data_IF_682442054401
#
_entry.id   IF_682442054401
#
_cell.length_a   1.000
_cell.length_b   1.000
_cell.length_c   1.000
_cell.angle_alpha   90.00
_cell.angle_beta   90.00
_cell.angle_gamma   90.00
#
_symmetry.space_group_name_H-M   'P 1'
#
loop_
_entity.id
_entity.type
_entity.pdbx_description
1 polymer ?
#
# COMPACT_ATOMS: atom_id res chain seq x y z
N UNK A 1 -10.84 -42.16 -39.00
CA UNK A 1 -11.44 -41.92 -40.42
C UNK A 1 -11.23 -40.06 -40.35
N UNK A 2 -10.51 -39.21 -39.60
CA UNK A 2 -10.07 -38.10 -39.72
C UNK A 2 -8.64 -37.83 -39.86
N UNK A 3 -7.48 -39.12 -39.59
CA UNK A 3 -6.01 -38.51 -40.25
C UNK A 3 -5.94 -38.29 -41.61
N UNK A 4 -6.96 -38.55 -42.36
CA UNK A 4 -6.89 -39.01 -43.73
C UNK A 4 -7.15 -37.65 -44.92
N UNK A 5 -7.84 -37.01 -44.04
CA UNK A 5 -7.92 -35.46 -44.82
C UNK A 5 -7.03 -34.19 -44.09
N UNK A 6 -6.34 -34.58 -43.78
CA UNK A 6 -4.95 -33.96 -43.12
C UNK A 6 -3.96 -34.26 -43.94
N UNK A 7 -3.97 -34.83 -44.75
CA UNK A 7 -2.49 -35.34 -45.96
C UNK A 7 -3.61 -35.26 -47.20
N UNK A 8 -2.60 -35.55 -47.81
CA UNK A 8 -3.00 -35.07 -49.45
C UNK A 8 -3.08 -36.41 -50.12
N UNK A 9 -4.04 -36.92 -50.20
CA UNK A 9 -3.82 -38.14 -51.12
C UNK A 9 -3.26 -38.20 -52.05
N UNK A 10 -2.74 -37.45 -52.99
CA UNK A 10 -1.65 -37.84 -54.05
C UNK A 10 -0.48 -37.12 -53.50
N UNK A 11 0.11 -36.49 -52.21
CA UNK A 11 1.04 -36.53 -51.79
C UNK A 11 1.60 -38.29 -50.89
N UNK A 12 0.21 -38.34 -50.65
CA UNK A 12 0.67 -40.23 -49.72
C UNK A 12 0.96 -40.82 -50.69
N UNK A 13 0.70 -40.99 -51.84
CA UNK A 13 1.02 -41.89 -52.93
C UNK A 13 2.87 -41.19 -53.51
N UNK A 14 2.76 -39.95 -53.32
CA UNK A 14 4.07 -39.55 -54.39
C UNK A 14 3.67 -39.10 -55.57
N UNK A 15 2.62 -38.36 -55.91
CA UNK A 15 2.11 -38.02 -57.62
C UNK A 15 1.14 -36.96 -57.59
N UNK A 16 1.88 -36.53 -58.48
CA UNK A 16 1.18 -35.18 -59.22
C UNK A 16 -0.19 -35.10 -59.21
N UNK A 17 -0.96 -33.89 -58.60
CA UNK A 17 -2.08 -33.74 -58.74
C UNK A 17 -2.89 -33.61 -60.07
N UNK A 18 -4.12 -34.66 -60.61
CA UNK A 18 -4.20 -35.08 -61.78
C UNK A 18 -3.09 -36.13 -62.60
N UNK A 19 -2.61 -36.96 -62.02
CA UNK A 19 -1.45 -38.55 -62.39
C UNK A 19 -2.74 -39.07 -62.96
N UNK A 20 -2.47 -40.08 -63.74
CA UNK A 20 -3.52 -41.26 -64.44
C UNK A 20 -3.88 -41.68 -63.49
N UNK A 21 -4.43 -42.72 -63.86
CA UNK A 21 -5.07 -44.12 -63.35
C UNK A 21 -4.01 -44.70 -62.86
N UNK A 22 -3.00 -45.03 -64.39
CA UNK A 22 -2.04 -45.75 -64.75
C UNK A 22 -0.59 -45.60 -63.52
N UNK A 23 -0.76 -44.34 -63.54
CA UNK A 23 0.67 -44.04 -62.89
C UNK A 23 0.11 -43.89 -61.29
N UNK A 24 -1.23 -43.61 -60.80
CA UNK A 24 -1.53 -43.90 -59.06
C UNK A 24 -1.47 -45.41 -59.16
N UNK A 25 -1.85 -46.31 -59.76
CA UNK A 25 -1.70 -47.77 -59.38
C UNK A 25 -0.41 -48.12 -59.40
N UNK A 26 0.41 -47.63 -60.22
CA UNK A 26 2.29 -47.71 -60.51
C UNK A 26 2.38 -47.32 -59.28
N UNK A 27 2.85 -46.36 -58.62
CA UNK A 27 2.99 -45.42 -57.71
C UNK A 27 2.52 -46.13 -55.85
N UNK A 28 0.95 -47.01 -56.14
CA UNK A 28 0.85 -47.68 -55.00
C UNK A 28 1.79 -48.76 -54.80
N UNK A 29 1.65 -49.17 -56.52
CA UNK A 29 2.70 -50.95 -56.25
C UNK A 29 3.81 -51.12 -55.34
N UNK A 30 4.52 -49.92 -55.73
CA UNK A 30 6.11 -49.53 -56.01
C UNK A 30 5.75 -48.92 -53.96
N UNK A 31 5.05 -48.20 -53.67
CA UNK A 31 5.03 -47.85 -52.11
C UNK A 31 4.47 -49.35 -51.07
N UNK A 32 3.61 -49.85 -51.44
CA UNK A 32 2.87 -51.02 -51.07
C UNK A 32 3.83 -51.80 -50.71
N UNK A 33 4.95 -52.45 -51.77
CA UNK A 33 6.05 -53.32 -51.67
C UNK A 33 6.83 -53.05 -50.66
N UNK A 34 7.23 -51.38 -50.45
CA UNK A 34 8.04 -50.82 -49.41
C UNK A 34 7.76 -51.06 -48.08
N UNK A 35 5.87 -50.63 -47.52
CA UNK A 35 5.13 -50.70 -46.56
C UNK A 35 4.52 -51.92 -46.64
N UNK A 36 4.93 -52.93 -46.59
CA UNK A 36 3.99 -54.05 -46.57
C UNK A 36 4.54 -54.74 -45.32
N UNK A 37 3.45 -54.49 -44.56
CA UNK A 37 3.83 -55.23 -42.87
C UNK A 37 4.18 -56.74 -42.70
N UNK A 38 4.06 -57.93 -43.98
CA UNK A 38 5.13 -58.43 -43.80
C UNK A 38 6.76 -58.38 -43.75
N UNK A 39 6.83 -57.78 -44.69
CA UNK A 39 8.77 -57.45 -45.08
C UNK A 39 8.60 -56.22 -43.83
N UNK A 40 7.88 -55.27 -42.99
CA UNK A 40 8.53 -55.06 -41.90
C UNK A 40 7.65 -55.14 -40.47
N UNK A 41 7.38 -56.22 -39.69
CA UNK A 41 6.81 -56.78 -39.01
C UNK A 41 7.19 -56.06 -37.56
N UNK A 42 8.47 -55.34 -37.62
CA UNK A 42 8.75 -54.65 -36.65
C UNK A 42 8.23 -53.21 -36.32
N UNK A 43 7.51 -52.93 -37.38
CA UNK A 43 7.48 -51.40 -37.32
C UNK A 43 5.79 -51.41 -37.27
N UNK A 44 4.88 -50.61 -36.71
CA UNK A 44 3.60 -50.59 -36.74
C UNK A 44 3.34 -49.72 -37.46
N UNK A 45 3.68 -48.68 -37.77
CA UNK A 45 3.37 -47.74 -38.62
C UNK A 45 3.41 -48.22 -40.06
N UNK A 46 4.09 -49.33 -40.50
CA UNK A 46 4.32 -49.76 -41.71
C UNK A 46 2.04 -50.16 -42.02
N UNK A 47 1.64 -51.19 -41.21
CA UNK A 47 0.33 -51.19 -41.19
C UNK A 47 -0.63 -50.44 -41.57
N UNK A 48 -0.49 -49.44 -40.56
CA UNK A 48 -0.84 -47.94 -40.52
C UNK A 48 -0.95 -47.55 -42.09
N UNK A 49 0.20 -47.01 -42.46
CA UNK A 49 0.65 -46.09 -43.59
C UNK A 49 0.19 -47.55 -44.92
N UNK A 50 0.55 -49.00 -45.25
CA UNK A 50 -0.54 -49.55 -45.87
C UNK A 50 -1.75 -49.44 -46.20
N UNK A 51 -2.34 -49.18 -44.74
CA UNK A 51 -4.28 -49.01 -44.40
C UNK A 51 -4.33 -47.71 -45.53
N UNK A 52 -3.82 -46.62 -45.27
CA UNK A 52 -3.81 -45.45 -45.61
C UNK A 52 -3.56 -45.49 -47.16
N UNK A 53 -2.50 -45.71 -47.84
CA UNK A 53 -2.37 -45.86 -48.76
C UNK A 53 -2.99 -46.57 -49.76
N UNK A 54 -4.06 -47.91 -49.58
CA UNK A 54 -4.89 -48.52 -49.85
C UNK A 54 -6.28 -48.10 -50.41
N UNK A 55 -6.99 -47.08 -48.74
CA UNK A 55 -7.75 -45.74 -49.26
C UNK A 55 -7.56 -44.95 -49.77
N UNK A 56 -6.05 -44.52 -49.95
CA UNK A 56 -5.82 -43.68 -51.52
C UNK A 56 -6.11 -43.67 -52.77
N UNK A 57 -5.49 -45.39 -52.83
CA UNK A 57 -5.82 -45.82 -53.72
C UNK A 57 -7.05 -46.12 -54.14
N UNK A 58 -8.12 -46.50 -53.63
CA UNK A 58 -9.48 -46.67 -53.69
C UNK A 58 -10.30 -45.10 -53.80
N UNK A 59 -9.80 -44.22 -53.44
CA UNK A 59 -10.42 -42.86 -53.42
C UNK A 59 -10.19 -42.02 -54.58
N UNK A 60 -9.04 -42.71 -54.92
CA UNK A 60 -8.11 -41.87 -56.12
C UNK A 60 -8.21 -42.40 -57.74
N UNK A 61 -8.87 -44.21 -57.85
CA UNK A 61 -9.10 -44.99 -58.90
C UNK A 61 -11.11 -45.01 -58.77
N UNK A 62 -11.76 -44.48 -58.10
CA UNK A 62 -12.66 -44.25 -58.29
C UNK A 62 -12.75 -42.65 -58.99
N UNK A 63 -13.78 -42.43 -60.57
CA UNK A 63 -13.75 -41.43 -61.36
C UNK A 63 -14.60 -40.50 -59.77
N UNK A 64 -15.56 -41.29 -59.74
CA UNK A 64 -16.66 -39.66 -58.68
C UNK A 64 -16.05 -39.63 -57.60
N UNK A 65 -15.37 -40.46 -56.64
CA UNK A 65 -14.80 -40.03 -55.27
C UNK A 65 -13.49 -38.85 -55.68
N UNK A 66 -13.18 -39.28 -57.01
CA UNK A 66 -11.72 -38.56 -57.18
C UNK A 66 -12.52 -37.20 -57.60
N UNK A 67 -13.36 -36.97 -57.89
CA UNK A 67 -13.78 -35.50 -58.55
C UNK A 67 -14.26 -35.03 -57.47
N UNK A 68 -14.67 -35.41 -56.54
CA UNK A 68 -15.67 -35.22 -55.19
C UNK A 68 -14.02 -34.75 -54.47
N UNK A 69 -12.98 -35.70 -54.58
CA UNK A 69 -12.04 -35.24 -53.14
C UNK A 69 -11.68 -34.35 -54.10
N UNK A 70 -10.86 -33.90 -55.63
CA UNK A 70 -10.59 -32.77 -56.14
C UNK A 70 -11.46 -31.38 -56.27
N UNK A 71 -12.38 -31.82 -55.56
CA UNK A 71 -13.25 -30.55 -55.69
C UNK A 71 -12.76 -29.97 -54.56
N UNK A 72 -13.12 -30.49 -53.04
CA UNK A 72 -12.87 -30.37 -51.91
C UNK A 72 -11.50 -29.75 -51.95
N UNK A 73 -10.53 -30.19 -52.15
CA UNK A 73 -8.70 -29.51 -52.53
C UNK A 73 -9.13 -28.14 -52.97
N UNK A 74 -10.20 -27.91 -54.14
CA UNK A 74 -9.76 -26.80 -54.74
C UNK A 74 -10.28 -26.03 -54.23
N UNK A 75 -11.42 -26.40 -53.63
CA UNK A 75 -12.72 -25.28 -52.32
C UNK A 75 -11.43 -24.97 -51.29
N UNK A 76 -10.60 -25.71 -50.96
CA UNK A 76 -9.57 -25.37 -49.71
C UNK A 76 -8.61 -24.56 -49.91
N UNK A 77 -8.33 -24.52 -51.46
CA UNK A 77 -7.02 -23.68 -51.66
C UNK A 77 -7.84 -22.24 -51.80
N UNK A 78 -8.75 -22.42 -52.26
CA UNK A 78 -9.14 -20.85 -52.88
C UNK A 78 -9.87 -20.07 -51.66
N UNK A 79 -10.33 -21.20 -50.14
CA UNK A 79 -10.25 -20.60 -48.99
C UNK A 79 -9.09 -20.08 -48.70
N UNK A 80 -8.06 -20.69 -48.45
CA UNK A 80 -6.61 -20.51 -48.10
C UNK A 80 -6.41 -18.62 -49.17
N UNK A 81 -6.52 -18.49 -50.27
CA UNK A 81 -6.37 -17.74 -50.68
C UNK A 81 -6.74 -16.37 -50.40
N UNK A 82 -8.48 -16.61 -50.32
CA UNK A 82 -9.40 -15.46 -49.55
C UNK A 82 -9.09 -15.21 -48.58
N UNK A 83 -8.76 -16.17 -47.17
CA UNK A 83 -8.28 -16.11 -46.31
C UNK A 83 -7.04 -15.28 -46.08
N UNK A 84 -6.24 -15.41 -46.76
CA UNK A 84 -4.80 -14.76 -47.37
C UNK A 84 -5.25 -13.00 -47.77
N UNK A 85 -5.90 -12.76 -48.52
CA UNK A 85 -6.44 -11.79 -49.40
C UNK A 85 -6.77 -10.63 -48.05
N UNK A 86 -7.31 -11.06 -47.11
CA UNK A 86 -8.32 -10.19 -46.32
C UNK A 86 -7.38 -10.05 -45.25
N UNK A 87 -6.62 -10.89 -44.75
CA UNK A 87 -5.04 -10.58 -44.21
C UNK A 87 -4.47 -9.29 -44.29
N UNK A 88 -4.21 -9.63 -45.58
CA UNK A 88 -3.07 -7.96 -46.12
C UNK A 88 -3.80 -6.63 -46.16
N UNK A 89 -5.16 -6.84 -46.64
CA UNK A 89 -6.46 -5.99 -46.08
C UNK A 89 -6.36 -5.31 -44.76
N UNK A 90 -6.61 -6.80 -44.23
CA UNK A 90 -6.94 -5.94 -42.81
C UNK A 90 -5.26 -5.55 -41.68
N UNK A 91 -4.04 -6.20 -42.48
CA UNK A 91 -2.75 -5.70 -42.14
C UNK A 91 -2.68 -4.05 -42.76
N UNK A 92 -2.89 -3.48 -43.86
CA UNK A 92 -2.60 -2.75 -44.28
C UNK A 92 -3.41 -1.86 -43.69
N UNK A 93 -5.00 -1.82 -43.32
CA UNK A 93 -5.77 -1.29 -42.53
C UNK A 93 -5.47 -0.87 -41.21
N UNK A 94 -4.83 -1.49 -40.42
CA UNK A 94 -4.02 -1.81 -39.31
C UNK A 94 -3.08 -0.74 -39.29
N UNK A 95 -2.30 -1.20 -40.01
CA UNK A 95 -1.06 -0.03 -40.22
C UNK A 95 -1.38 1.50 -41.05
N UNK A 96 -2.65 1.52 -41.71
CA UNK A 96 -2.89 2.54 -41.84
C UNK A 96 -3.34 3.67 -40.79
N UNK A 97 -4.28 2.98 -39.83
CA UNK A 97 -4.92 3.22 -38.66
C UNK A 97 -3.61 3.88 -37.82
N UNK A 98 -2.90 2.98 -37.62
CA UNK A 98 -1.44 3.07 -36.77
C UNK A 98 -0.56 4.30 -36.74
N UNK A 99 -0.63 4.41 -38.08
CA UNK A 99 0.33 5.91 -38.58
C UNK A 99 -0.54 6.68 -38.25
N UNK A 100 -1.94 7.00 -38.29
CA UNK A 100 -3.05 8.13 -38.36
C UNK A 100 -2.48 8.17 -36.97
N UNK A 101 -2.62 7.40 -36.00
CA UNK A 101 -2.44 7.62 -34.48
C UNK A 101 -1.28 7.70 -34.05
N UNK A 102 -0.26 7.97 -34.76
CA UNK A 102 1.05 7.66 -34.85
C UNK A 102 1.51 8.96 -33.60
N UNK A 103 2.46 9.26 -32.54
CA UNK A 103 1.81 9.45 -31.66
C UNK A 103 1.70 11.19 -31.08
N UNK A 104 1.75 11.93 -32.45
CA UNK A 104 1.62 13.47 -32.28
C UNK A 104 0.51 13.89 -32.13
N UNK A 105 -0.68 13.18 -31.97
CA UNK A 105 -1.77 13.50 -31.51
C UNK A 105 -2.40 12.85 -30.16
N UNK A 106 -2.09 11.84 -29.89
CA UNK A 106 -2.68 11.25 -28.21
C UNK A 106 -1.59 11.51 -27.63
N UNK A 107 -0.02 11.72 -27.68
CA UNK A 107 0.56 12.33 -26.79
C UNK A 107 1.02 13.68 -26.18
N UNK A 108 0.47 14.59 -27.45
CA UNK A 108 -0.06 16.17 -27.17
C UNK A 108 -1.18 16.30 -25.95
N UNK A 109 -2.31 15.53 -26.17
CA UNK A 109 -3.50 15.36 -25.67
C UNK A 109 -3.11 15.11 -23.95
N UNK A 110 -2.37 14.12 -23.54
CA UNK A 110 -2.74 13.26 -22.64
C UNK A 110 -1.38 14.15 -22.11
N UNK A 111 0.39 14.61 -22.49
CA UNK A 111 0.71 15.63 -21.81
C UNK A 111 -0.10 16.75 -21.11
N UNK A 112 -0.75 17.38 -21.41
CA UNK A 112 -1.59 18.20 -21.81
C UNK A 112 -2.73 18.08 -20.52
N UNK A 113 -3.17 16.51 -20.64
CA UNK A 113 -3.92 16.28 -19.37
C UNK A 113 -3.47 16.07 -18.29
N UNK A 114 -2.18 15.27 -18.35
CA UNK A 114 -0.51 15.45 -17.27
C UNK A 114 -1.24 16.33 -16.76
N UNK A 115 -0.36 17.38 -17.31
CA UNK A 115 -0.14 18.77 -16.40
C UNK A 115 -1.06 19.54 -16.07
N UNK A 116 -2.46 19.21 -16.30
CA UNK A 116 -3.73 19.83 -15.32
C UNK A 116 -3.49 18.72 -14.56
N UNK A 117 -3.74 17.82 -14.18
CA UNK A 117 -3.87 16.73 -13.22
C UNK A 117 -2.90 17.32 -12.34
N UNK A 118 -1.38 17.10 -12.06
CA UNK A 118 -0.20 17.50 -11.59
C UNK A 118 -0.47 18.63 -10.85
N UNK A 119 -0.92 19.97 -11.43
CA UNK A 119 -1.36 21.34 -10.88
C UNK A 119 -2.63 21.11 -10.01
N UNK A 120 -3.47 20.17 -10.35
CA UNK A 120 -4.38 19.88 -9.40
C UNK A 120 -4.21 19.45 -8.22
N UNK A 121 -3.37 18.19 -8.49
CA UNK A 121 -3.10 17.37 -7.10
C UNK A 121 -1.82 18.33 -6.07
N UNK A 122 -0.78 19.48 -6.57
CA UNK A 122 -0.37 20.41 -5.94
C UNK A 122 -1.12 21.18 -5.09
N UNK A 123 -2.30 21.96 -6.09
CA UNK A 123 -3.15 22.62 -5.35
C UNK A 123 -4.16 21.84 -3.86
N UNK A 124 -4.45 21.08 -4.00
CA UNK A 124 -4.98 20.42 -3.23
C UNK A 124 -3.86 19.37 -1.76
N UNK A 125 -2.78 19.14 -2.47
CA UNK A 125 -1.54 18.83 -1.28
C UNK A 125 -1.42 20.19 -0.59
N UNK A 126 -1.16 21.53 -1.34
CA UNK A 126 -1.43 22.89 -0.75
C UNK A 126 -2.59 23.27 0.23
N UNK A 127 -3.49 23.25 -0.20
CA UNK A 127 -5.16 23.15 0.63
C UNK A 127 -5.10 21.91 2.00
N UNK A 128 -4.78 21.27 1.81
CA UNK A 128 -4.17 19.96 2.81
C UNK A 128 -3.86 20.35 3.88
N UNK A 129 -2.16 20.60 3.44
CA UNK A 129 -1.39 21.04 3.94
C UNK A 129 -1.69 22.35 4.98
N UNK A 130 -2.31 23.42 4.53
CA UNK A 130 -3.39 24.70 5.17
C UNK A 130 -4.21 24.53 6.31
N UNK A 131 -4.96 23.45 5.73
CA UNK A 131 -5.86 22.68 6.82
C UNK A 131 -5.62 22.37 7.95
N UNK A 132 -4.40 21.28 7.58
CA UNK A 132 -4.04 21.06 8.90
C UNK A 132 -3.61 21.81 10.05
N UNK A 133 -2.56 22.78 9.11
CA UNK A 133 -1.55 23.87 10.09
C UNK A 133 -2.91 24.50 10.89
N UNK A 134 -4.10 25.00 9.98
CA UNK A 134 -4.95 25.60 10.89
C UNK A 134 -5.82 24.66 11.88
N UNK A 135 -5.76 23.34 11.56
CA UNK A 135 -6.59 22.91 12.84
C UNK A 135 -5.12 22.44 13.73
N UNK A 136 -4.18 22.42 14.09
CA UNK A 136 -3.08 22.13 14.26
C UNK A 136 -3.04 23.43 15.73
N UNK A 137 -3.12 24.64 14.92
CA UNK A 137 -3.07 26.18 15.38
C UNK A 137 -4.17 25.98 16.31
N UNK A 138 -5.54 26.22 16.38
CA UNK A 138 -6.79 26.02 16.88
C UNK A 138 -6.50 24.95 18.01
N UNK A 139 -6.26 23.72 18.49
CA UNK A 139 -5.63 22.94 18.86
C UNK A 139 -4.69 23.33 19.98
N UNK A 140 -3.52 24.14 19.50
CA UNK A 140 -2.39 24.63 20.39
C UNK A 140 -3.26 25.60 21.35
N UNK A 141 -4.09 26.65 20.56
CA UNK A 141 -4.54 27.40 20.99
C UNK A 141 -5.76 27.09 22.20
N UNK A 142 -6.42 26.27 21.93
CA UNK A 142 -7.65 26.03 22.97
C UNK A 142 -6.73 25.29 23.98
N UNK A 143 -5.46 24.17 23.55
CA UNK A 143 -4.50 23.84 25.01
C UNK A 143 -4.18 24.96 25.68
N UNK A 144 -3.54 25.92 25.49
CA UNK A 144 -2.77 27.07 25.79
C UNK A 144 -3.77 27.83 26.79
N UNK A 145 -5.12 28.10 26.33
CA UNK A 145 -5.99 28.31 26.72
C UNK A 145 -6.60 27.63 27.99
N UNK A 146 -6.33 26.34 27.67
CA UNK A 146 -6.94 25.34 29.27
C UNK A 146 -5.94 25.34 30.22
N UNK A 147 -4.62 25.53 29.67
CA UNK A 147 -3.39 25.66 30.48
C UNK A 147 -3.86 27.05 31.68
N UNK A 148 -3.84 28.34 30.85
CA UNK A 148 -4.29 29.14 31.16
C UNK A 148 -5.21 29.04 31.79
N UNK A 149 -6.40 28.51 32.21
CA UNK A 149 -7.11 28.97 32.65
C UNK A 149 -7.14 27.38 34.16
N UNK A 150 -6.33 26.87 34.32
CA UNK A 150 -5.64 25.66 34.96
C UNK A 150 -5.05 26.44 35.87
N UNK A 151 -3.84 26.96 35.38
CA UNK A 151 -2.70 28.10 36.28
C UNK A 151 -3.81 29.06 37.21
N UNK A 152 -4.73 29.58 36.78
CA UNK A 152 -5.98 30.41 37.48
C UNK A 152 -7.08 29.71 38.73
N UNK A 153 -6.85 28.34 38.75
CA UNK A 153 -7.33 27.87 39.51
C UNK A 153 -7.07 28.66 41.01
N UNK A 154 -8.45 28.85 41.84
CA UNK A 154 -8.25 29.84 42.78
C UNK A 154 -8.11 28.64 43.99
N UNK A 155 -7.72 27.41 43.90
CA UNK A 155 -7.26 26.60 44.70
C UNK A 155 -5.51 26.90 45.11
N UNK A 156 -4.92 27.23 43.73
CA UNK A 156 -3.17 27.18 44.10
C UNK A 156 -3.31 28.30 45.26
N UNK A 157 -4.41 29.45 44.96
CA UNK A 157 -4.28 30.61 46.31
C UNK A 157 -4.87 30.42 47.90
N UNK A 158 -5.23 28.91 47.97
CA UNK A 158 -5.65 28.55 48.83
C UNK A 158 -4.00 27.36 49.27
N UNK A 159 -3.28 27.02 48.67
CA UNK A 159 -2.57 26.21 48.99
C UNK A 159 -0.82 26.50 48.87
N UNK A 160 -0.30 26.11 50.33
CA UNK A 160 0.83 26.48 50.82
C UNK A 160 1.55 25.32 50.67
N UNK A 161 3.29 25.23 50.66
CA UNK A 161 4.14 24.54 50.61
C UNK A 161 5.33 25.14 51.80
N UNK A 162 5.23 24.01 52.79
CA UNK A 162 5.74 24.69 53.82
C UNK A 162 6.85 23.26 53.90
N UNK A 163 8.02 24.06 54.24
CA UNK A 163 9.31 23.21 54.24
C UNK A 163 10.58 23.50 55.20
N UNK A 164 10.92 22.79 56.17
CA UNK A 164 11.97 23.20 57.07
C UNK A 164 13.09 22.40 57.36
N UNK A 165 14.36 22.23 57.82
CA UNK A 165 15.18 21.32 57.72
C UNK A 165 15.55 20.58 59.07
N UNK A 166 15.56 19.62 59.30
CA UNK A 166 15.73 18.55 60.31
C UNK A 166 17.38 18.85 60.63
N UNK A 167 17.84 19.24 61.73
CA UNK A 167 18.81 19.29 62.43
C UNK A 167 19.10 18.41 63.48
N UNK A 168 19.96 17.81 63.48
CA UNK A 168 20.47 17.10 64.95
C UNK A 168 20.15 18.07 66.02
N UNK A 169 19.64 17.61 67.21
CA UNK A 169 19.19 18.46 68.54
C UNK A 169 17.80 19.19 68.47
N UNK A 170 17.05 19.32 67.61
CA UNK A 170 16.12 20.07 66.91
C UNK A 170 14.80 18.97 67.28
N UNK A 171 13.41 19.02 68.05
CA UNK A 171 12.18 17.97 68.09
C UNK A 171 12.44 17.51 66.61
N UNK A 172 11.79 18.70 65.96
CA UNK A 172 11.59 18.81 64.48
C UNK A 172 10.25 18.61 64.20
N UNK A 173 9.55 19.50 63.20
CA UNK A 173 8.44 19.86 63.14
C UNK A 173 7.34 18.22 62.73
N UNK A 174 6.31 17.93 63.51
CA UNK A 174 5.10 17.16 63.45
C UNK A 174 3.91 17.52 62.87
N UNK A 175 3.46 16.50 62.53
CA UNK A 175 1.58 17.06 61.72
C UNK A 175 1.14 17.63 62.85
N UNK A 176 1.02 17.28 63.83
CA UNK A 176 0.19 18.14 64.67
C UNK A 176 0.64 19.43 65.33
N UNK A 177 1.74 19.85 65.37
CA UNK A 177 2.48 20.79 65.56
C UNK A 177 2.21 22.18 64.48
N UNK A 178 2.43 21.66 63.36
CA UNK A 178 2.48 22.37 62.41
C UNK A 178 1.25 22.40 62.10
N UNK A 179 -0.03 21.63 62.23
CA UNK A 179 -1.25 22.21 61.72
C UNK A 179 -1.86 23.21 63.19
N UNK A 180 -1.41 22.90 64.54
CA UNK A 180 -2.03 23.83 65.85
C UNK A 180 -1.42 24.93 65.19
N UNK A 181 -0.43 25.55 64.98
CA UNK A 181 0.73 26.78 64.59
C UNK A 181 -0.25 27.51 63.39
N UNK A 182 -0.31 26.73 62.44
CA UNK A 182 -0.60 27.12 61.00
C UNK A 182 -2.62 27.34 61.14
N UNK A 183 -2.95 26.84 62.16
CA UNK A 183 -4.44 26.78 62.64
C UNK A 183 -4.70 28.72 63.01
N UNK A 184 -3.72 29.28 63.18
CA UNK A 184 -4.02 30.15 63.78
C UNK A 184 -3.72 31.60 63.12
N UNK A 185 -3.53 31.19 61.55
CA UNK A 185 -3.68 31.98 60.77
C UNK A 185 -5.49 31.77 59.60
N UNK A 186 -5.98 30.77 59.41
CA UNK A 186 -7.32 30.21 59.62
C UNK A 186 -7.53 29.08 59.36
N UNK A 187 -8.70 28.47 59.26
CA UNK A 187 -8.85 26.80 59.13
C UNK A 187 -8.37 25.92 58.01
N UNK A 188 -7.98 25.02 58.65
CA UNK A 188 -7.30 23.78 57.51
C UNK A 188 -8.63 23.35 57.28
N UNK A 189 -7.89 23.08 55.51
CA UNK A 189 -8.76 21.90 54.93
C UNK A 189 -8.53 20.84 54.63
N UNK A 190 -6.66 20.68 54.12
CA UNK A 190 -6.23 19.74 53.92
C UNK A 190 -4.43 19.72 54.39
N UNK A 191 -3.73 19.11 54.96
CA UNK A 191 -2.51 19.04 55.68
C UNK A 191 -2.02 17.90 55.23
N UNK A 192 -1.14 17.38 54.43
CA UNK A 192 -0.21 16.47 53.87
C UNK A 192 1.36 16.94 54.24
N UNK A 193 1.42 16.06 54.90
CA UNK A 193 2.95 16.02 55.76
C UNK A 193 3.99 14.80 55.78
N UNK A 194 5.03 15.48 55.34
CA UNK A 194 6.21 14.74 54.03
C UNK A 194 7.83 14.73 55.29
N UNK A 195 8.35 13.79 55.20
CA UNK A 195 9.78 14.62 55.84
C UNK A 195 10.39 15.28 55.38
N UNK A 196 10.48 16.67 56.36
CA UNK A 196 10.99 17.84 55.97
C UNK A 196 9.88 18.87 54.90
N UNK A 197 8.62 18.31 54.61
CA UNK A 197 8.48 19.27 54.06
C UNK A 197 6.10 18.87 54.38
N UNK A 198 5.52 19.69 53.82
CA UNK A 198 3.99 19.97 54.16
C UNK A 198 3.26 20.13 53.13
N UNK A 199 2.16 20.67 52.28
CA UNK A 199 1.14 20.66 51.52
C UNK A 199 0.34 21.51 52.13
N UNK A 200 -0.17 22.44 52.63
CA UNK A 200 -1.29 22.21 53.68
C UNK A 200 -1.88 23.69 52.63
N UNK A 201 -3.71 23.11 52.43
CA UNK A 201 -4.64 23.76 51.80
C UNK A 201 -5.35 24.36 52.95
N UNK A 202 -5.54 25.63 53.04
CA UNK A 202 -6.22 26.59 53.62
C UNK A 202 -8.07 26.80 53.05
N UNK A 203 -8.82 26.66 53.82
CA UNK A 203 -10.13 26.96 53.75
C UNK A 203 -10.23 28.61 52.86
N UNK A 204 -9.67 29.81 52.97
CA UNK A 204 -9.16 30.89 52.63
C UNK A 204 -7.90 31.31 52.04
N UNK A 205 -7.77 31.94 51.26
CA UNK A 205 -6.75 32.37 50.51
C UNK A 205 -5.98 33.65 51.25
N UNK A 206 -6.52 34.32 52.11
CA UNK A 206 -6.10 35.01 52.83
C UNK A 206 -5.19 34.92 53.85
N UNK A 207 -5.28 33.66 54.56
CA UNK A 207 -5.27 32.75 55.38
C UNK A 207 -3.95 31.95 54.79
N UNK A 208 -3.61 31.57 53.64
CA UNK A 208 -2.51 31.22 52.82
C UNK A 208 -1.33 32.24 53.17
N UNK A 209 -1.73 33.67 52.19
CA UNK A 209 -0.94 34.83 52.12
C UNK A 209 -0.55 35.14 53.54
N UNK A 210 -1.62 34.91 54.79
CA UNK A 210 -0.77 35.48 55.54
C UNK A 210 0.33 34.36 56.29
N UNK A 211 -0.36 33.08 56.10
CA UNK A 211 1.27 32.16 56.65
C UNK A 211 2.49 32.26 55.94
N UNK A 212 2.39 32.47 54.39
CA UNK A 212 3.30 32.55 54.02
C UNK A 212 4.57 33.94 53.79
N UNK A 213 3.64 35.09 54.60
CA UNK A 213 4.55 36.25 55.23
C UNK A 213 5.00 36.34 56.30
N UNK A 214 4.38 35.49 57.68
CA UNK A 214 4.23 35.85 58.65
C UNK A 214 4.65 34.68 59.36
N UNK A 215 4.89 33.09 58.90
CA UNK A 215 5.55 32.09 59.23
C UNK A 215 6.57 32.22 59.37
N UNK A 216 7.58 31.96 60.46
CA UNK A 216 9.37 32.30 60.99
C UNK A 216 10.08 30.90 61.61
N UNK A 217 9.11 30.28 61.56
CA UNK A 217 9.42 28.90 62.86
C UNK A 217 9.42 29.71 64.12
N UNK A 218 9.73 28.29 65.19
CA UNK A 218 10.30 28.85 66.35
C UNK A 218 11.64 27.90 66.64
N UNK A 219 12.14 28.56 68.05
CA UNK A 219 13.48 28.47 68.37
C UNK A 219 13.77 26.80 68.83
N UNK A 220 12.84 26.25 68.74
CA UNK A 220 12.75 24.94 69.76
C UNK A 220 12.95 24.11 68.79
N UNK A 221 11.89 24.11 67.18
CA UNK A 221 11.83 23.38 65.96
C UNK A 221 12.49 23.47 64.89
N UNK A 222 13.14 25.05 64.68
CA UNK A 222 13.92 25.56 63.71
C UNK A 222 13.03 25.91 62.60
N UNK A 223 13.87 26.68 61.75
CA UNK A 223 13.48 28.05 61.10
C UNK A 223 12.22 27.17 59.82
N UNK A 224 11.11 27.92 59.50
CA UNK A 224 10.32 27.05 58.66
C UNK A 224 10.03 28.32 57.38
N UNK A 225 10.01 27.58 55.86
CA UNK A 225 10.18 28.54 55.25
C UNK A 225 8.68 27.94 54.45
N UNK A 226 7.37 28.96 54.40
CA UNK A 226 6.40 28.86 53.66
C UNK A 226 6.24 29.53 52.79
N UNK A 227 5.72 29.12 51.41
CA UNK A 227 5.66 29.51 49.96
C UNK A 227 4.03 28.99 49.70
N UNK A 228 3.80 30.12 48.67
CA UNK A 228 2.50 30.22 48.00
C UNK A 228 2.22 29.49 46.83
N UNK A 229 1.59 28.39 46.66
CA UNK A 229 1.81 27.62 45.23
C UNK A 229 1.80 28.25 43.98
N UNK A 230 0.51 29.34 44.34
CA UNK A 230 0.08 30.33 43.03
C UNK A 230 1.52 31.68 43.31
N UNK A 231 2.18 31.79 43.91
CA UNK A 231 2.92 33.55 43.78
C UNK A 231 4.03 32.69 42.76
N UNK A 232 4.07 33.07 41.31
CA UNK A 232 5.26 32.62 40.11
C UNK A 232 6.19 34.58 40.05
N UNK A 233 6.49 34.49 41.43
CA UNK A 233 7.55 35.90 40.89
C UNK A 233 9.10 34.84 41.58
N UNK A 234 9.89 34.85 40.27
CA UNK A 234 11.32 34.39 40.44
C UNK A 234 11.39 32.93 39.18
N UNK A 235 11.79 33.84 38.29
CA UNK A 235 12.53 33.23 36.94
C UNK A 235 13.49 32.09 37.08
N UNK A 236 13.56 31.20 37.20
CA UNK A 236 14.27 29.86 36.71
C UNK A 236 13.74 29.63 35.39
N UNK A 237 13.29 30.11 34.55
CA UNK A 237 12.41 28.51 33.37
C UNK A 237 13.68 28.08 32.90
N UNK A 238 14.08 26.57 33.39
CA UNK A 238 14.15 25.62 32.91
C UNK A 238 13.23 25.88 31.93
N UNK A 239 12.98 25.70 30.36
CA UNK A 239 12.40 25.52 29.96
C UNK A 239 11.59 23.81 29.61
N UNK A 240 10.28 23.67 29.99
CA UNK A 240 9.72 22.10 30.00
C UNK A 240 10.72 21.70 28.39
N UNK A 241 11.32 20.40 29.02
CA UNK A 241 11.97 19.60 27.76
C UNK A 241 10.65 19.40 26.79
N UNK A 242 11.72 20.03 25.43
CA UNK A 242 10.74 19.99 23.91
C UNK A 242 9.71 18.58 24.25
N UNK A 243 8.18 19.01 24.40
CA UNK A 243 7.49 18.47 24.36
C UNK A 243 8.10 16.83 23.28
N UNK A 244 8.22 15.48 23.87
CA UNK A 244 8.62 14.96 22.95
C UNK A 244 8.66 14.94 21.90
N UNK A 245 10.00 14.77 20.52
CA UNK A 245 9.77 15.49 19.35
C UNK A 245 9.65 14.06 18.70
N UNK A 246 7.94 13.71 18.87
CA UNK A 246 6.90 12.93 18.25
C UNK A 246 7.03 13.98 16.55
N UNK A 247 8.22 14.05 16.40
CA UNK A 247 8.66 14.15 14.63
C UNK A 247 7.46 12.35 14.51
N UNK A 248 6.05 12.97 13.98
CA UNK A 248 5.33 11.65 13.64
C UNK A 248 6.24 10.72 12.89
N UNK A 249 7.61 9.98 12.92
CA UNK A 249 7.67 8.80 12.44
C UNK A 249 6.88 7.94 12.04
N UNK A 250 5.38 7.68 13.02
CA UNK A 250 4.86 6.73 12.97
C UNK A 250 3.95 7.26 11.75
N UNK A 251 3.80 8.79 10.98
CA UNK A 251 2.82 8.94 10.16
C UNK A 251 3.84 8.48 8.65
N UNK A 252 5.25 8.60 9.35
CA UNK A 252 5.95 8.96 7.68
C UNK A 252 6.69 7.28 7.36
N UNK A 253 6.37 6.53 8.77
CA UNK A 253 6.77 5.07 8.88
C UNK A 253 5.44 4.19 7.51
N UNK A 254 3.87 4.74 8.27
CA UNK A 254 3.11 4.50 7.55
C UNK A 254 3.26 4.75 6.05
N UNK A 255 3.26 5.93 5.62
CA UNK A 255 3.34 6.45 4.25
C UNK A 255 4.66 5.13 3.45
N UNK A 256 5.73 5.25 3.85
CA UNK A 256 7.35 4.19 3.89
C UNK A 256 6.61 2.87 3.46
N UNK A 257 5.24 2.31 4.53
CA UNK A 257 4.84 0.93 4.52
C UNK A 257 4.14 0.50 3.71
N UNK A 258 3.36 1.48 3.09
CA UNK A 258 2.46 1.95 1.89
C UNK A 258 3.20 1.90 0.60
N UNK A 259 3.97 2.46 1.05
CA UNK A 259 5.08 2.47 -0.54
C UNK A 259 5.53 1.61 -0.82
N UNK A 260 5.98 0.84 0.29
CA UNK A 260 6.86 -0.62 0.46
C UNK A 260 5.92 -1.57 -0.28
N UNK A 261 4.58 -1.65 -0.02
CA UNK A 261 3.74 -2.83 -0.41
C UNK A 261 3.67 -2.15 -1.49
N UNK A 262 2.66 -1.30 -2.47
CA UNK A 262 2.51 -0.85 -3.28
C UNK A 262 3.65 -1.20 -4.58
N UNK A 263 4.88 -1.34 -4.24
CA UNK A 263 6.31 -1.47 -5.26
C UNK A 263 6.25 -3.39 -4.74
N UNK A 264 6.00 -4.24 -4.30
CA UNK A 264 5.96 -5.24 -3.93
C UNK A 264 4.38 -6.10 -5.13
N UNK A 265 3.46 -5.63 -4.69
CA UNK A 265 2.38 -5.83 -5.68
C UNK A 265 2.92 -5.53 -6.80
N UNK A 266 2.99 -4.76 -7.35
CA UNK A 266 4.03 -4.23 -9.11
C UNK A 266 4.73 -5.09 -9.37
N UNK A 267 5.91 -5.71 -8.44
CA UNK A 267 6.41 -6.47 -8.90
C UNK A 267 6.10 -7.37 -9.29
N UNK A 268 5.34 -8.27 -8.13
CA UNK A 268 4.50 -9.76 -8.72
C UNK A 268 3.69 -10.01 -9.61
N UNK A 269 3.52 -8.80 -10.55
CA UNK A 269 2.20 -8.61 -11.39
C UNK A 269 3.16 -8.07 -13.24
N UNK A 270 4.26 -8.69 -13.28
CA UNK A 270 5.27 -8.55 -14.17
C UNK A 270 5.32 -10.14 -14.13
N UNK A 271 4.56 -10.48 -15.60
CA UNK A 271 4.80 -11.88 -16.14
C UNK A 271 6.71 -11.83 -16.52
N UNK A 272 7.21 -13.13 -16.42
CA UNK A 272 8.49 -12.94 -16.88
C UNK A 272 8.65 -13.50 -18.25
#
# INVERSE_FOLDING_TARGET
MDSLMQTNLYELLQVAVGADEKEIKSAYRKKALTCHPDKNPDNPRAAELFQQLSRALEVLTDPAARNAYDAVLKAREAAKIRHQGMDAKRRKLREELEAREAPGQAAASAATAQQRLEKEVERLRREGSRQLAEERELLQRQMKQQMQQRDERPDDLTRVKVRWKQQPGLKGYTETSLRQRLSQYGTISCLVFRNGSALVEFERPSAARLASQLELGNSDEGPLTVRLLGDSKGGESTPPPPPPTQTSHADDDYEDLVLRKLQQAAAASQPS
#
